data_IF_947218954086
#
_entry.id   IF_947218954086
#
_cell.length_a   1.000
_cell.length_b   1.000
_cell.length_c   1.000
_cell.angle_alpha   90.00
_cell.angle_beta   90.00
_cell.angle_gamma   90.00
#
_symmetry.space_group_name_H-M   'P 1'
#
loop_
_entity.id
_entity.type
_entity.pdbx_description
1 polymer ?
#
# COMPACT_ATOMS: atom_id res chain seq x y z
N UNK A 1 22.68 -7.94 -7.66
CA UNK A 1 22.15 -6.75 -8.16
C UNK A 1 20.58 -6.53 -7.21
N UNK A 2 19.74 -7.12 -7.31
CA UNK A 2 18.87 -7.23 -6.19
C UNK A 2 19.03 -6.77 -4.57
N UNK A 3 20.20 -7.93 -4.28
CA UNK A 3 20.28 -7.64 -2.73
C UNK A 3 21.42 -6.52 -2.69
N UNK A 4 21.88 -5.48 -3.68
CA UNK A 4 22.47 -4.53 -2.87
C UNK A 4 21.41 -3.40 -2.48
N UNK A 5 20.33 -3.22 -3.08
CA UNK A 5 19.38 -1.90 -2.37
C UNK A 5 18.79 -1.99 -0.99
N UNK A 6 18.69 -3.51 -0.78
CA UNK A 6 18.44 -3.35 0.55
C UNK A 6 19.78 -3.48 1.61
N UNK A 7 20.75 -3.40 1.16
CA UNK A 7 21.65 -3.25 1.93
C UNK A 7 22.22 -1.47 2.27
N UNK A 8 21.34 -0.75 1.49
CA UNK A 8 21.56 0.78 1.82
C UNK A 8 20.60 1.74 2.38
N UNK A 9 19.60 0.88 2.93
CA UNK A 9 18.42 0.80 3.84
C UNK A 9 18.70 1.85 4.69
N UNK A 10 19.27 2.94 5.81
CA UNK A 10 19.46 3.41 6.81
C UNK A 10 17.82 3.21 7.94
N UNK A 11 18.14 3.07 8.87
CA UNK A 11 16.96 2.99 9.98
C UNK A 11 16.70 4.52 9.98
N UNK A 12 15.39 4.39 9.32
CA UNK A 12 14.33 5.90 8.89
C UNK A 12 14.06 6.07 7.41
N UNK A 13 14.00 4.82 6.81
CA UNK A 13 13.07 5.17 5.15
C UNK A 13 11.40 4.49 5.81
N UNK A 14 10.70 5.37 4.90
CA UNK A 14 9.32 5.68 5.54
C UNK A 14 8.84 3.86 5.58
N UNK A 15 7.75 3.43 6.10
CA UNK A 15 7.21 2.21 6.20
C UNK A 15 6.63 1.83 5.28
N UNK A 16 6.16 2.49 4.33
CA UNK A 16 6.22 2.05 3.17
C UNK A 16 6.85 1.63 2.00
N UNK A 17 7.91 1.98 2.23
CA UNK A 17 9.15 1.68 1.06
C UNK A 17 9.33 0.27 2.12
N UNK A 18 9.89 0.04 3.26
CA UNK A 18 10.49 -1.60 4.04
C UNK A 18 9.17 -2.40 3.46
N UNK A 19 7.97 -1.76 3.28
CA UNK A 19 6.37 -3.07 3.11
C UNK A 19 6.83 -3.74 1.45
N UNK A 20 7.22 -2.34 0.18
CA UNK A 20 7.13 -2.65 -0.79
C UNK A 20 8.00 -3.87 -1.13
N UNK A 21 9.31 -3.52 -0.36
CA UNK A 21 10.68 -4.13 -0.58
C UNK A 21 10.65 -5.40 -0.16
N UNK A 22 10.22 -5.92 1.24
CA UNK A 22 9.94 -6.73 1.93
C UNK A 22 8.57 -7.81 1.41
N UNK A 23 7.89 -7.32 1.04
CA UNK A 23 6.83 -8.17 0.68
C UNK A 23 6.03 -8.38 -0.77
N UNK A 24 7.02 -7.31 -1.28
CA UNK A 24 6.99 -7.24 -2.72
C UNK A 24 5.32 -6.95 -3.67
N UNK A 25 4.72 -6.37 -2.76
CA UNK A 25 2.72 -6.09 -2.89
C UNK A 25 3.19 -4.93 -3.61
N UNK A 26 3.44 -4.94 -5.01
CA UNK A 26 3.63 -3.80 -5.88
C UNK A 26 2.30 -3.41 -6.58
N UNK A 27 1.22 -4.23 -6.12
CA UNK A 27 -0.20 -4.29 -6.62
C UNK A 27 -0.98 -4.46 -5.60
N UNK A 28 -1.91 -4.03 -6.50
CA UNK A 28 -3.86 -3.56 -5.80
C UNK A 28 -4.00 -5.04 -5.76
N UNK A 29 -4.43 -5.36 -4.35
CA UNK A 29 -4.48 -6.95 -4.19
C UNK A 29 -5.80 -7.43 -4.63
N UNK A 30 -7.14 -5.87 -4.77
CA UNK A 30 -8.24 -6.17 -4.96
C UNK A 30 -8.56 -6.36 -6.85
N UNK A 31 -7.73 -5.44 -7.47
CA UNK A 31 -7.53 -5.44 -9.43
C UNK A 31 -6.86 -5.81 -9.12
N UNK A 32 -5.53 -6.58 -8.69
CA UNK A 32 -4.05 -7.00 -9.50
C UNK A 32 -3.64 -6.15 -10.67
N UNK A 33 -3.88 -4.81 -10.57
CA UNK A 33 -3.27 -3.97 -10.99
C UNK A 33 -2.34 -2.91 -10.25
N UNK A 34 -1.89 -2.08 -11.01
CA UNK A 34 -0.92 -0.81 -10.16
C UNK A 34 -1.79 -0.22 -9.56
N UNK A 35 -1.78 -0.01 -8.29
CA UNK A 35 -2.64 1.09 -7.51
C UNK A 35 -2.88 2.35 -7.88
N UNK A 36 -3.91 2.84 -8.67
CA UNK A 36 -3.94 3.93 -9.10
C UNK A 36 -4.58 4.45 -7.45
N UNK A 37 -4.00 6.00 -7.87
CA UNK A 37 -4.56 6.77 -6.52
C UNK A 37 -4.54 5.60 -4.95
N UNK A 38 -3.26 5.53 -5.12
CA UNK A 38 -3.21 4.27 -3.73
C UNK A 38 -3.33 4.77 -2.35
N UNK A 39 -4.25 4.19 -1.41
CA UNK A 39 -4.48 4.33 0.06
C UNK A 39 -3.48 3.26 0.80
N UNK A 40 -3.27 3.46 2.13
CA UNK A 40 -2.85 2.43 2.96
C UNK A 40 -3.51 2.66 4.33
N UNK A 41 -4.32 1.26 4.37
CA UNK A 41 -5.06 1.26 5.68
C UNK A 41 -4.05 1.07 6.71
N UNK A 42 -4.70 1.36 7.87
CA UNK A 42 -3.76 0.87 9.31
C UNK A 42 -2.65 -0.24 9.30
N UNK A 43 -3.34 -1.29 9.15
CA UNK A 43 -2.30 -2.56 9.03
C UNK A 43 -1.21 -2.34 8.19
N UNK A 44 -1.30 -1.08 7.17
CA UNK A 44 -0.25 -1.28 6.29
C UNK A 44 -0.41 -1.17 4.83
N UNK A 45 -1.64 -2.41 4.51
CA UNK A 45 -1.45 -2.67 2.91
C UNK A 45 -2.41 -1.87 2.58
N UNK A 46 -1.61 -2.05 1.10
CA UNK A 46 -1.63 -0.64 0.26
C UNK A 46 -3.17 -1.29 -0.89
N UNK A 47 -4.00 -0.22 -1.33
CA UNK A 47 -4.97 -0.45 -2.76
C UNK A 47 -4.95 0.61 -3.18
N UNK A 48 -6.06 0.54 -4.73
CA UNK A 48 -6.13 1.68 -4.99
C UNK A 48 -7.89 2.20 -4.54
N UNK A 49 -7.65 3.64 -4.22
CA UNK A 49 -8.47 4.33 -3.36
C UNK A 49 -9.95 3.81 -4.12
N UNK A 50 -10.32 3.66 -5.17
CA UNK A 50 -11.53 2.98 -5.87
C UNK A 50 -12.02 1.83 -5.52
N UNK A 51 -10.74 0.86 -5.66
CA UNK A 51 -11.40 -0.56 -4.94
C UNK A 51 -11.13 -0.57 -3.61
N UNK A 52 -10.89 -0.06 -2.39
CA UNK A 52 -11.07 0.09 -0.91
C UNK A 52 -12.24 0.31 -1.17
N UNK A 53 -13.08 1.69 -1.40
CA UNK A 53 -14.19 2.47 -1.25
C UNK A 53 -15.30 1.37 -1.72
N UNK A 54 -14.55 0.64 -2.91
CA UNK A 54 -16.07 -0.54 -3.32
C UNK A 54 -16.37 -1.58 -2.35
N UNK A 55 -14.98 -1.84 -1.36
CA UNK A 55 -15.00 -3.22 -0.71
C UNK A 55 -15.78 -2.61 1.05
N UNK A 56 -15.21 -1.53 1.39
CA UNK A 56 -15.55 -1.25 2.87
C UNK A 56 -16.93 -0.77 2.63
N UNK A 57 -17.84 -1.39 3.22
CA UNK A 57 -19.64 -0.75 3.33
C UNK A 57 -19.82 -1.32 4.51
N UNK A 58 -21.13 -0.49 5.05
CA UNK A 58 -21.37 -0.91 6.29
C UNK A 58 -21.63 -2.47 6.73
N UNK A 59 -21.02 -3.08 7.42
CA UNK A 59 -21.11 -4.20 8.14
C UNK A 59 -19.59 -5.15 7.67
N UNK A 60 -19.05 -4.46 6.24
CA UNK A 60 -17.72 -4.72 5.89
C UNK A 60 -16.35 -3.81 5.84
N UNK A 61 -15.95 -3.93 7.26
CA UNK A 61 -14.93 -2.66 7.86
C UNK A 61 -14.09 -3.41 8.10
N UNK A 62 -13.33 -3.98 7.11
CA UNK A 62 -12.20 -4.91 7.30
C UNK A 62 -11.24 -5.20 6.20
N UNK A 63 -9.82 -5.22 6.55
CA UNK A 63 -8.82 -5.16 5.00
C UNK A 63 -9.24 -6.38 4.37
N UNK A 64 -9.18 -6.50 3.16
CA UNK A 64 -9.07 -7.75 2.24
C UNK A 64 -8.35 -9.08 2.17
N UNK A 65 -7.24 -8.44 2.91
CA UNK A 65 -5.77 -9.29 3.06
C UNK A 65 -5.66 -9.65 4.19
N UNK A 66 -5.84 -9.26 5.12
CA UNK A 66 -5.76 -9.48 6.60
C UNK A 66 -6.64 -9.55 7.57
N UNK A 67 -7.98 -9.46 7.24
CA UNK A 67 -9.39 -8.83 7.91
C UNK A 67 -8.80 -8.58 9.24
N UNK A 68 -7.82 -7.30 9.49
CA UNK A 68 -7.98 -5.93 10.22
C UNK A 68 -9.29 -5.76 10.19
N UNK A 69 -9.92 -5.08 11.38
CA UNK A 69 -10.87 -4.11 11.12
C UNK A 69 -9.91 -2.75 10.68
N UNK A 70 -11.03 -2.32 10.09
CA UNK A 70 -11.34 -0.51 9.93
C UNK A 70 -12.14 0.63 10.39
N UNK A 71 -11.68 1.61 11.39
CA UNK A 71 -12.80 2.16 11.66
C UNK A 71 -13.59 2.83 10.57
N UNK A 72 -15.08 2.91 10.82
CA UNK A 72 -15.78 3.51 9.86
C UNK A 72 -15.77 5.12 9.33
N UNK A 73 -14.64 5.58 10.35
CA UNK A 73 -14.06 7.04 9.90
C UNK A 73 -13.02 7.11 9.14
N UNK A 74 -12.95 6.67 8.67
CA UNK A 74 -11.03 6.47 8.27
C UNK A 74 -10.98 6.93 6.96
N UNK A 75 -10.31 7.95 7.04
CA UNK A 75 -10.27 8.40 5.45
C UNK A 75 -9.77 8.11 4.78
N UNK A 76 -10.56 8.08 3.09
CA UNK A 76 -10.80 6.88 2.26
C UNK A 76 -10.15 8.40 1.31
N UNK A 77 -8.81 8.69 1.20
CA UNK A 77 -7.96 9.44 -0.09
C UNK A 77 -6.77 9.02 -0.45
N UNK A 78 -6.21 9.45 -1.67
CA UNK A 78 -5.10 8.81 -1.97
C UNK A 78 -3.79 9.36 -0.76
N UNK A 79 -2.92 8.71 -0.44
CA UNK A 79 -1.58 9.02 -0.29
C UNK A 79 -0.86 9.52 -1.10
N UNK A 80 -0.23 10.48 -1.24
CA UNK A 80 0.93 11.06 -1.93
C UNK A 80 2.23 10.86 -1.95
N UNK A 81 2.50 10.22 -0.48
CA UNK A 81 3.97 9.75 -0.31
C UNK A 81 4.00 8.39 -1.31
N UNK A 82 3.19 7.75 -0.81
CA UNK A 82 2.98 6.70 -1.74
C UNK A 82 3.07 6.41 -2.90
N UNK A 83 1.91 7.53 -3.49
CA UNK A 83 2.82 7.79 -5.45
C UNK A 83 3.96 7.94 -5.34
N UNK A 84 4.45 8.41 -4.80
CA UNK A 84 5.85 8.85 -4.83
C UNK A 84 6.77 7.64 -5.07
N UNK A 85 6.64 6.68 -3.74
CA UNK A 85 7.25 5.51 -3.85
C UNK A 85 6.67 4.53 -5.20
N UNK A 86 5.50 4.21 -4.93
CA UNK A 86 5.57 3.56 -5.97
C UNK A 86 6.33 3.81 -7.56
N UNK A 87 6.05 4.84 -7.87
CA UNK A 87 6.79 6.08 -8.99
C UNK A 87 8.34 5.43 -8.93
N UNK A 88 8.73 5.75 -7.48
CA UNK A 88 10.32 5.49 -7.71
C UNK A 88 10.52 4.10 -7.91
N UNK A 89 10.11 3.08 -6.79
CA UNK A 89 10.60 1.82 -7.35
C UNK A 89 10.57 1.23 -8.74
N UNK A 90 9.49 1.56 -9.31
CA UNK A 90 9.16 1.32 -10.76
C UNK A 90 10.58 1.85 -11.82
N UNK A 91 10.77 2.70 -11.30
CA UNK A 91 12.22 3.70 -12.32
C UNK A 91 13.07 2.68 -12.06
N UNK A 92 12.89 2.26 -10.95
CA UNK A 92 14.66 1.77 -10.39
C UNK A 92 14.56 -0.12 -10.62
N UNK A 93 13.60 -0.43 -11.19
CA UNK A 93 13.50 -1.83 -11.99
C UNK A 93 12.88 -1.80 -13.57
#
# INVERSE_FOLDING_TARGET
>A
LISSIVLSFHPGSSPVVYFLFRFGQTLCPVCMGDPQDPLCLPCKHIFCVACIKQWLNPGQMYCPLCMQPVDDDFPMFPSNDIRLVIVSVKISF
#
